data_IF_883127039062
#
_entry.id   IF_883127039062
#
_cell.length_a   1.000
_cell.length_b   1.000
_cell.length_c   1.000
_cell.angle_alpha   90.00
_cell.angle_beta   90.00
_cell.angle_gamma   90.00
#
_symmetry.space_group_name_H-M   'P 1'
#
loop_
_entity.id
_entity.type
_entity.pdbx_description
1 polymer ?
#
# COMPACT_ATOMS: atom_id res chain seq x y z
N UNK A 1 5.27 8.70 -7.02
CA UNK A 1 4.92 10.15 -8.45
C UNK A 1 6.44 9.92 -8.63
N UNK A 2 7.49 9.52 -7.60
CA UNK A 2 8.96 9.15 -8.05
C UNK A 2 9.45 7.64 -9.25
N UNK A 3 8.46 6.71 -8.24
CA UNK A 3 8.60 5.30 -9.17
C UNK A 3 8.61 5.19 -10.46
N UNK A 4 7.52 5.49 -11.04
CA UNK A 4 7.66 5.28 -13.10
C UNK A 4 8.80 6.12 -12.90
N UNK A 5 9.49 7.42 -13.22
CA UNK A 5 10.31 7.64 -12.82
C UNK A 5 11.75 7.08 -13.13
N UNK A 6 11.76 6.45 -12.13
CA UNK A 6 13.14 5.49 -11.61
C UNK A 6 13.13 4.18 -12.40
N UNK A 7 11.94 3.42 -12.73
CA UNK A 7 11.70 2.40 -13.34
C UNK A 7 12.03 2.64 -14.70
N UNK A 8 12.02 3.54 -15.38
CA UNK A 8 12.21 4.52 -16.52
C UNK A 8 13.45 4.43 -16.82
N UNK A 9 13.95 4.99 -15.93
CA UNK A 9 15.50 5.61 -15.62
C UNK A 9 16.50 3.89 -15.40
N UNK A 10 16.37 3.15 -15.05
CA UNK A 10 16.80 1.65 -14.37
C UNK A 10 16.45 1.03 -15.64
N UNK A 11 15.62 0.53 -15.62
CA UNK A 11 14.92 -0.40 -16.59
C UNK A 11 14.15 -0.20 -17.84
N UNK A 12 14.18 1.10 -18.91
CA UNK A 12 13.62 1.68 -19.65
C UNK A 12 12.29 1.65 -20.14
N UNK A 13 11.94 2.17 -20.77
CA UNK A 13 10.63 2.52 -21.45
C UNK A 13 9.52 1.25 -21.44
N UNK A 14 9.97 0.21 -22.18
CA UNK A 14 9.44 -1.02 -22.20
C UNK A 14 8.66 -1.47 -20.85
N UNK A 15 9.73 -1.86 -20.10
CA UNK A 15 9.38 -2.36 -18.78
C UNK A 15 8.42 -1.80 -18.20
N UNK A 16 8.71 -0.16 -18.36
CA UNK A 16 7.97 1.01 -17.39
C UNK A 16 6.55 0.69 -17.74
N UNK A 17 6.18 0.82 -19.18
CA UNK A 17 4.89 0.86 -19.69
C UNK A 17 4.17 -0.14 -18.98
N UNK A 18 4.82 -1.54 -18.77
CA UNK A 18 4.14 -2.85 -17.82
C UNK A 18 4.21 -2.30 -16.73
N UNK A 19 5.16 -1.42 -15.45
CA UNK A 19 5.29 -1.81 -14.22
C UNK A 19 3.54 -0.21 -14.28
N UNK A 20 3.73 0.57 -15.41
CA UNK A 20 2.32 1.45 -15.06
C UNK A 20 0.75 0.64 -14.88
N UNK A 21 0.56 0.05 -15.96
CA UNK A 21 -0.61 -0.94 -15.80
C UNK A 21 -0.42 -1.81 -14.55
N UNK A 22 0.58 -2.69 -14.18
CA UNK A 22 0.31 -2.80 -12.82
C UNK A 22 0.08 -2.26 -11.72
N UNK A 23 0.98 -1.28 -11.80
CA UNK A 23 0.55 -0.47 -10.92
C UNK A 23 -0.70 0.49 -10.76
N UNK A 24 -1.29 0.72 -12.06
CA UNK A 24 -2.57 1.43 -12.34
C UNK A 24 -3.51 0.73 -11.31
N UNK A 25 -3.44 -0.83 -11.99
CA UNK A 25 -4.56 -1.63 -11.26
C UNK A 25 -4.68 -2.20 -9.99
N UNK A 26 -3.19 -2.01 -9.69
CA UNK A 26 -2.98 -2.47 -8.34
C UNK A 26 -3.18 -1.35 -7.06
N UNK A 27 -2.95 -0.18 -7.72
CA UNK A 27 -3.55 1.03 -6.89
C UNK A 27 -4.91 0.94 -6.63
N UNK A 28 -6.34 0.54 -7.44
CA UNK A 28 -7.33 0.08 -7.04
C UNK A 28 -7.58 -0.35 -5.46
N UNK A 29 -7.06 -1.01 -5.05
CA UNK A 29 -7.15 -1.72 -4.11
C UNK A 29 -6.44 -0.94 -2.63
N UNK A 30 -5.44 -0.10 -3.20
CA UNK A 30 -5.12 0.86 -1.69
C UNK A 30 -5.75 2.14 -1.78
N UNK A 31 -7.05 2.07 -2.72
CA UNK A 31 -8.28 3.42 -2.39
C UNK A 31 -9.50 2.51 -1.34
N UNK A 32 -9.46 1.21 -0.92
CA UNK A 32 -9.87 0.78 -0.03
C UNK A 32 -9.79 1.34 1.68
N UNK A 33 -8.45 1.43 2.09
CA UNK A 33 -7.97 1.57 3.23
C UNK A 33 -7.69 3.05 3.45
N UNK A 34 -7.28 3.79 2.00
CA UNK A 34 -7.41 5.23 2.13
C UNK A 34 -8.73 6.13 2.30
N UNK A 35 -10.13 5.22 1.78
CA UNK A 35 -11.89 5.77 2.17
C UNK A 35 -11.31 5.46 3.09
N UNK A 36 -11.92 4.74 3.70
CA UNK A 36 -11.78 3.93 5.37
C UNK A 36 -11.07 4.81 5.87
N UNK A 37 -9.96 5.77 5.81
CA UNK A 37 -8.90 6.17 6.58
C UNK A 37 -9.75 7.55 6.85
N UNK A 38 -9.97 8.15 6.01
CA UNK A 38 -10.63 9.29 5.46
C UNK A 38 -12.15 9.41 6.33
N UNK A 39 -12.95 8.48 5.90
CA UNK A 39 -14.38 8.48 6.76
C UNK A 39 -13.92 8.41 8.58
N UNK A 40 -12.71 8.04 9.07
CA UNK A 40 -12.52 7.80 10.34
C UNK A 40 -11.85 9.05 10.68
N UNK A 41 -10.89 10.18 9.76
CA UNK A 41 -10.81 10.85 9.93
C UNK A 41 -11.85 12.43 10.45
N UNK A 42 -12.84 12.12 9.68
CA UNK A 42 -14.39 12.74 9.68
C UNK A 42 -14.67 12.58 10.77
N UNK A 43 -15.43 10.86 10.94
CA UNK A 43 -15.72 10.58 12.57
C UNK A 43 -14.96 11.48 13.69
N UNK A 44 -13.43 10.84 14.08
CA UNK A 44 -12.73 11.03 15.09
C UNK A 44 -12.65 13.12 15.20
N UNK A 45 -13.01 13.42 14.33
CA UNK A 45 -12.58 15.04 14.47
C UNK A 45 -13.89 15.57 14.93
N UNK A 46 -15.12 15.23 14.73
CA UNK A 46 -16.32 15.48 15.41
C UNK A 46 -16.29 14.36 16.71
N UNK A 47 -15.31 14.22 17.50
CA UNK A 47 -16.04 13.54 18.75
C UNK A 47 -16.27 12.42 18.94
N UNK A 48 -16.34 11.47 17.88
CA UNK A 48 -17.33 9.99 17.53
C UNK A 48 -16.33 9.12 18.69
N UNK A 49 -16.64 7.93 18.91
CA UNK A 49 -15.91 7.35 19.70
C UNK A 49 -14.57 6.49 19.25
N UNK A 50 -13.83 6.79 18.93
CA UNK A 50 -12.33 7.09 18.23
C UNK A 50 -12.25 5.06 17.98
N UNK A 51 -12.21 4.38 19.74
CA UNK A 51 -11.83 2.91 19.31
C UNK A 51 -12.76 1.96 18.68
N UNK A 52 -13.70 2.13 18.81
CA UNK A 52 -15.44 1.52 18.22
C UNK A 52 -15.30 1.80 16.75
N UNK A 53 -15.23 3.05 16.26
CA UNK A 53 -14.66 3.53 14.89
C UNK A 53 -13.48 2.79 13.98
N UNK A 54 -12.49 3.11 14.41
CA UNK A 54 -10.89 2.38 14.20
C UNK A 54 -11.56 0.86 14.19
N UNK A 55 -11.94 -0.15 15.23
CA UNK A 55 -12.52 -1.45 14.75
C UNK A 55 -13.35 -1.55 13.67
N UNK A 56 -14.58 -0.66 13.63
CA UNK A 56 -15.55 -0.98 12.40
C UNK A 56 -14.58 -0.74 10.95
N UNK A 57 -14.05 0.56 11.11
CA UNK A 57 -13.21 0.62 9.77
C UNK A 57 -11.82 -0.27 9.58
N UNK A 58 -11.40 -1.12 10.26
CA UNK A 58 -10.21 -2.37 10.46
C UNK A 58 -11.08 -3.13 9.47
N UNK A 59 -12.29 -3.72 10.30
CA UNK A 59 -13.33 -4.82 9.63
C UNK A 59 -13.65 -4.50 8.36
N UNK A 60 -14.26 -3.42 7.87
CA UNK A 60 -14.68 -2.70 6.49
C UNK A 60 -13.81 -2.93 5.31
N UNK A 61 -12.26 -2.32 6.25
CA UNK A 61 -11.26 -2.41 5.15
C UNK A 61 -11.59 -3.95 5.17
N UNK A 62 -10.88 -5.03 5.74
CA UNK A 62 -10.66 -6.04 5.44
C UNK A 62 -11.46 -7.14 4.73
N UNK A 63 -13.15 -6.68 5.15
CA UNK A 63 -14.06 -7.37 4.25
C UNK A 63 -14.02 -6.96 2.86
N UNK A 64 -13.94 -5.68 2.52
CA UNK A 64 -13.44 -5.76 0.92
C UNK A 64 -12.56 -5.57 0.51
N UNK A 65 -11.06 -5.27 0.93
CA UNK A 65 -9.62 -5.74 0.78
C UNK A 65 -9.60 -7.19 0.27
N UNK A 66 -9.58 -8.10 1.71
CA UNK A 66 -9.40 -9.79 1.18
C UNK A 66 -9.99 -9.42 -0.05
N UNK A 67 -11.47 -9.80 -0.31
CA UNK A 67 -12.14 -10.19 -1.35
C UNK A 67 -11.74 -9.41 -3.02
N UNK A 68 -11.05 -8.53 -3.11
CA UNK A 68 -10.76 -7.63 -4.01
C UNK A 68 -8.91 -8.63 -4.53
N UNK A 69 -8.25 -8.77 -3.26
CA UNK A 69 -6.60 -9.58 -3.08
C UNK A 69 -7.08 -10.44 -4.11
N UNK A 70 -7.78 -11.77 -3.66
CA UNK A 70 -8.50 -12.76 -4.05
C UNK A 70 -8.89 -12.47 -5.82
N UNK A 71 -9.52 -11.43 -5.82
CA UNK A 71 -9.87 -11.38 -7.13
C UNK A 71 -8.30 -11.10 -8.42
N UNK A 72 -7.70 -9.87 -7.45
CA UNK A 72 -6.13 -9.88 -8.26
C UNK A 72 -5.36 -10.76 -8.66
N UNK A 73 -4.99 -12.26 -7.32
CA UNK A 73 -4.55 -13.46 -7.52
C UNK A 73 -4.96 -14.76 -8.53
N UNK A 74 -6.51 -14.77 -8.38
CA UNK A 74 -7.08 -15.52 -9.79
C UNK A 74 -7.44 -14.89 -11.01
N UNK A 75 -7.19 -13.61 -10.72
CA UNK A 75 -8.19 -12.92 -12.40
C UNK A 75 -7.27 -11.96 -13.04
N UNK A 76 -6.19 -11.92 -12.13
CA UNK A 76 -5.07 -11.09 -12.65
C UNK A 76 -4.31 -10.54 -13.50
N UNK A 77 -4.70 -11.90 -14.00
CA UNK A 77 -3.45 -12.72 -15.43
C UNK A 77 -4.51 -11.92 -16.89
N UNK A 78 -6.34 -12.13 -16.51
CA UNK A 78 -7.41 -11.76 -17.46
C UNK A 78 -7.15 -10.06 -17.64
N UNK A 79 -7.58 -9.36 -16.38
CA UNK A 79 -7.39 -8.02 -15.96
C UNK A 79 -5.88 -7.27 -16.51
N UNK A 80 -4.83 -8.02 -17.26
CA UNK A 80 -3.87 -7.60 -17.56
C UNK A 80 -3.65 -7.82 -19.05
N UNK A 81 -4.16 -9.08 -19.05
CA UNK A 81 -3.99 -9.65 -21.12
C UNK A 81 -5.36 -8.67 -21.81
N UNK A 82 -6.52 -8.20 -20.95
CA UNK A 82 -7.56 -7.24 -21.52
C UNK A 82 -6.64 -5.89 -22.06
N UNK A 83 -6.01 -5.54 -21.45
CA UNK A 83 -5.03 -4.40 -21.95
C UNK A 83 -3.98 -4.46 -22.77
N UNK A 84 -3.72 -5.60 -22.45
CA UNK A 84 -3.03 -6.09 -24.18
C UNK A 84 -2.23 -7.31 -23.52
N UNK A 85 -1.86 -8.70 -24.64
CA UNK A 85 -1.38 -9.64 -24.27
C UNK A 85 0.59 -8.98 -23.21
N UNK A 86 1.16 -8.40 -24.09
CA UNK A 86 2.70 -7.88 -23.43
C UNK A 86 2.76 -7.43 -22.25
N UNK A 87 1.32 -6.80 -21.07
CA UNK A 87 1.16 -6.69 -20.06
C UNK A 87 0.71 -7.65 -19.24
N UNK A 88 1.01 -8.95 -19.70
CA UNK A 88 1.26 -10.03 -18.95
C UNK A 88 1.78 -10.72 -18.38
N UNK A 89 3.34 -9.93 -18.40
CA UNK A 89 4.82 -10.23 -17.87
C UNK A 89 4.76 -9.01 -16.59
N UNK A 90 3.48 -8.23 -16.57
CA UNK A 90 3.45 -7.59 -15.44
C UNK A 90 2.52 -8.50 -14.03
N UNK A 91 2.02 -9.89 -14.66
CA UNK A 91 1.60 -10.08 -13.25
C UNK A 91 1.88 -10.83 -11.97
N UNK A 92 3.19 -11.30 -12.12
CA UNK A 92 3.72 -11.47 -10.79
C UNK A 92 3.58 -9.92 -9.93
N UNK A 93 4.22 -9.09 -10.30
CA UNK A 93 4.48 -7.59 -10.00
C UNK A 93 2.76 -7.17 -8.78
N UNK A 94 1.94 -7.23 -10.30
CA UNK A 94 0.54 -7.00 -9.89
C UNK A 94 0.10 -7.72 -8.72
N UNK A 95 0.51 -9.30 -8.33
CA UNK A 95 0.02 -9.79 -7.54
C UNK A 95 0.72 -10.04 -5.93
N UNK A 96 2.23 -9.77 -6.66
CA UNK A 96 3.03 -8.98 -5.46
C UNK A 96 2.66 -7.56 -4.76
N UNK A 97 1.72 -6.31 -5.59
CA UNK A 97 1.02 -5.39 -5.25
C UNK A 97 -0.11 -5.69 -4.18
N UNK A 98 -1.02 -6.78 -4.66
CA UNK A 98 -1.93 -7.25 -3.96
C UNK A 98 -1.99 -7.42 -2.86
N UNK A 99 -0.53 -8.10 -2.53
CA UNK A 99 -0.56 -8.86 -1.28
C UNK A 99 0.09 -7.92 -0.52
N UNK A 100 0.64 -6.96 -0.42
CA UNK A 100 1.68 -6.19 -0.19
C UNK A 100 0.41 -4.69 0.54
N UNK A 101 -1.06 -4.64 -0.83
CA UNK A 101 -2.18 -4.00 0.17
C UNK A 101 -2.74 -4.60 1.21
N UNK A 102 -2.22 -5.78 1.92
CA UNK A 102 -2.76 -6.32 3.21
C UNK A 102 -2.47 -5.34 4.57
N UNK A 103 -0.72 -5.13 4.18
CA UNK A 103 -0.28 -4.20 5.40
C UNK A 103 -0.51 -2.55 5.05
N UNK A 104 -1.12 -1.94 4.28
CA UNK A 104 -1.40 -0.82 3.97
C UNK A 104 -2.60 -0.07 4.75
N UNK A 105 -3.75 -1.36 5.38
CA UNK A 105 -4.58 -0.95 6.55
C UNK A 105 -3.76 -0.19 7.62
N UNK A 106 -2.95 -1.14 8.10
CA UNK A 106 -2.04 -0.69 9.45
C UNK A 106 -1.34 0.91 9.50
N UNK A 107 -0.67 1.35 8.26
CA UNK A 107 -0.72 2.71 7.90
C UNK A 107 -1.60 3.78 7.87
N UNK A 108 -2.78 3.45 7.04
CA UNK A 108 -3.81 3.40 6.88
C UNK A 108 -4.21 4.82 8.46
N UNK A 109 -4.53 3.27 9.49
CA UNK A 109 -5.26 4.06 10.52
C UNK A 109 -4.68 4.44 11.04
N UNK A 110 -3.42 4.44 11.02
CA UNK A 110 -2.27 4.71 11.75
C UNK A 110 -2.20 6.56 12.06
N UNK A 111 -2.74 6.71 10.23
CA UNK A 111 -1.75 7.93 9.93
C UNK A 111 -3.03 8.97 10.43
N UNK A 112 -4.52 7.82 10.06
CA UNK A 112 -5.54 8.91 10.68
C UNK A 112 -5.86 9.21 12.04
N UNK A 113 -5.37 7.95 12.54
CA UNK A 113 -5.22 8.30 14.51
C UNK A 113 -4.56 9.68 14.71
N UNK A 114 -3.26 9.69 14.14
CA UNK A 114 -2.26 10.66 14.38
C UNK A 114 -2.91 12.25 13.96
N UNK A 115 -3.45 12.16 12.82
CA UNK A 115 -3.62 13.35 12.31
C UNK A 115 -4.97 13.72 13.20
N UNK A 116 -6.38 12.89 13.55
CA UNK A 116 -7.00 13.51 14.73
C UNK A 116 -6.44 14.00 15.93
N UNK A 117 -5.41 13.51 16.52
CA UNK A 117 -4.42 13.81 17.42
C UNK A 117 -4.24 14.72 17.39
N UNK A 118 -3.65 15.41 16.51
CA UNK A 118 -2.77 16.64 16.13
C UNK A 118 -1.32 16.56 15.70
N UNK A 119 -1.15 14.95 16.35
CA UNK A 119 0.23 14.69 16.73
C UNK A 119 1.36 14.40 14.85
N UNK A 120 1.54 15.44 14.79
CA UNK A 120 2.30 15.03 13.16
C UNK A 120 3.46 14.73 13.42
N UNK A 121 3.93 15.20 14.62
CA UNK A 121 5.37 14.71 14.64
C UNK A 121 5.69 13.28 14.05
N UNK A 122 5.09 12.29 14.79
CA UNK A 122 4.46 10.84 14.44
C UNK A 122 4.54 10.45 13.64
N UNK A 123 3.18 11.09 12.58
CA UNK A 123 3.11 10.85 11.79
C UNK A 123 4.31 10.83 10.68
N UNK A 124 5.09 12.06 10.35
CA UNK A 124 6.04 12.39 9.73
C UNK A 124 6.92 11.47 10.03
N UNK A 125 7.71 11.22 10.76
CA UNK A 125 8.19 10.18 11.24
C UNK A 125 8.11 9.20 10.57
N UNK A 126 6.69 8.01 10.36
CA UNK A 126 6.59 6.80 10.23
C UNK A 126 6.55 7.05 8.57
N UNK A 127 5.76 8.42 8.06
CA UNK A 127 5.68 8.36 6.60
C UNK A 127 7.11 8.81 6.10
N UNK A 128 8.36 9.48 6.54
CA UNK A 128 9.46 9.36 6.55
C UNK A 128 10.21 7.85 5.77
N UNK A 129 9.78 6.86 7.20
CA UNK A 129 10.64 5.78 7.26
C UNK A 129 10.13 4.78 5.84
N UNK A 130 9.03 4.85 5.55
CA UNK A 130 8.26 4.12 4.34
C UNK A 130 8.63 4.68 2.95
N UNK A 131 8.64 6.20 3.16
CA UNK A 131 9.06 6.41 1.65
C UNK A 131 10.52 5.99 1.47
N UNK A 132 11.66 6.34 3.09
CA UNK A 132 12.82 6.03 2.35
C UNK A 132 13.32 4.58 2.15
N UNK A 133 12.34 3.89 2.68
CA UNK A 133 12.06 2.30 2.64
C UNK A 133 12.02 1.79 0.87
N UNK A 134 11.09 2.56 1.18
CA UNK A 134 10.49 2.21 -0.13
C UNK A 134 11.09 2.60 -1.67
N UNK A 135 11.84 3.80 -1.55
CA UNK A 135 12.66 4.59 -2.65
C UNK A 135 14.24 3.64 -2.53
N UNK A 136 14.55 3.63 -1.30
CA UNK A 136 15.88 2.52 -1.65
C UNK A 136 16.03 1.57 -1.60
N UNK A 137 15.41 0.17 -1.47
CA UNK A 137 14.33 -1.01 -1.84
C UNK A 137 14.49 -0.93 -3.05
N UNK A 138 13.22 -0.02 -3.67
CA UNK A 138 13.06 -0.48 -4.90
C UNK A 138 14.52 -0.11 -5.94
N UNK A 139 15.16 0.82 -5.71
CA UNK A 139 16.11 0.60 -6.44
C UNK A 139 17.27 -0.43 -6.31
N UNK A 140 17.75 -0.87 -5.11
CA UNK A 140 18.49 -2.22 -5.05
C UNK A 140 18.23 -3.25 -5.98
N UNK A 141 16.38 -3.35 -5.42
CA UNK A 141 16.08 -4.88 -5.89
C UNK A 141 15.45 -4.49 -7.37
N UNK A 142 15.18 -3.42 -8.22
CA UNK A 142 15.06 -3.33 -9.25
C UNK A 142 16.14 -3.88 -10.27
N UNK A 143 17.30 -3.59 -9.26
CA UNK A 143 18.87 -4.32 -10.22
C UNK A 143 19.02 -5.86 -10.08
N UNK A 144 18.00 -6.15 -9.17
CA UNK A 144 18.38 -7.99 -9.24
C UNK A 144 17.21 -8.57 -10.03
N UNK A 145 16.32 -7.94 -10.08
CA UNK A 145 14.50 -8.69 -9.87
C UNK A 145 13.86 -7.95 -11.18
N UNK A 146 14.14 -6.72 -11.52
CA UNK A 146 13.79 -6.00 -12.30
C UNK A 146 12.59 -5.31 -12.02
N UNK A 147 11.19 -5.60 -12.88
CA UNK A 147 10.16 -4.34 -12.51
C UNK A 147 9.36 -5.51 -11.15
N UNK A 148 9.76 -6.55 -11.24
CA UNK A 148 9.09 -7.02 -9.53
C UNK A 148 9.83 -6.76 -8.25
N UNK A 149 11.15 -6.31 -8.62
CA UNK A 149 11.88 -5.83 -7.85
C UNK A 149 11.20 -4.51 -6.89
N UNK A 150 10.17 -3.80 -7.46
CA UNK A 150 9.63 -2.72 -7.27
C UNK A 150 8.51 -3.44 -5.77
N UNK A 151 7.79 -4.28 -6.49
CA UNK A 151 6.54 -5.31 -5.64
C UNK A 151 7.43 -5.64 -4.62
N UNK A 152 8.17 -6.32 -4.15
CA UNK A 152 9.23 -6.34 -3.45
C UNK A 152 9.70 -5.35 -2.17
N UNK A 153 9.97 -3.96 -3.04
CA UNK A 153 9.98 -3.21 -2.35
C UNK A 153 9.35 -2.59 -1.51
N UNK A 154 7.92 -2.77 -2.22
CA UNK A 154 6.73 -2.53 -1.74
C UNK A 154 5.87 -3.06 -0.11
N UNK A 155 6.11 -4.42 -0.55
CA UNK A 155 5.50 -5.84 0.10
C UNK A 155 6.64 -5.32 1.52
N UNK A 156 7.94 -5.68 1.48
CA UNK A 156 8.91 -5.30 2.71
C UNK A 156 8.96 -3.52 3.24
N UNK A 157 8.47 -2.59 2.53
CA UNK A 157 8.33 -1.69 3.51
C UNK A 157 6.97 -1.43 4.22
N UNK A 158 5.80 -1.81 3.41
CA UNK A 158 4.73 -1.79 4.02
C UNK A 158 4.47 -2.68 5.45
N UNK A 159 4.89 -3.96 5.39
CA UNK A 159 5.02 -5.05 5.90
C UNK A 159 6.14 -4.61 7.03
N UNK A 160 7.56 -3.84 7.38
CA UNK A 160 8.43 -3.26 7.98
C UNK A 160 7.40 -2.22 9.27
N UNK A 161 6.84 -1.37 8.30
CA UNK A 161 6.19 -0.22 8.91
C UNK A 161 5.03 -0.72 9.45
N UNK A 162 4.18 -1.89 8.97
CA UNK A 162 2.64 -2.21 9.94
C UNK A 162 3.26 -2.80 11.51
N UNK A 163 4.78 -3.64 11.27
CA UNK A 163 5.35 -3.82 12.47
C UNK A 163 5.54 -3.10 13.59
N UNK A 164 6.29 -1.82 12.88
CA UNK A 164 6.45 -0.49 13.93
C UNK A 164 5.29 -0.19 14.42
N UNK A 165 4.31 0.28 13.35
CA UNK A 165 3.18 0.87 13.73
C UNK A 165 1.99 -0.40 14.78
N UNK A 166 2.28 -1.12 14.63
CA UNK A 166 1.61 -2.55 16.03
C UNK A 166 2.41 -2.05 17.13
N UNK A 167 3.64 -2.12 16.98
CA UNK A 167 4.32 -1.75 18.37
C UNK A 167 4.41 -0.33 19.35
N UNK A 168 3.82 0.57 18.47
CA UNK A 168 3.36 1.96 18.51
C UNK A 168 2.37 1.94 19.56
N UNK A 169 1.41 1.61 18.50
CA UNK A 169 -0.07 0.92 19.04
C UNK A 169 -0.51 -0.16 20.35
N UNK A 170 0.55 -1.06 20.47
CA UNK A 170 0.50 -1.85 22.23
C UNK A 170 1.09 -0.98 23.01
N UNK A 171 2.17 -0.17 22.67
CA UNK A 171 3.22 1.42 23.70
C UNK A 171 1.76 1.71 24.18
N UNK A 172 1.27 2.54 23.42
CA UNK A 172 0.10 3.62 23.47
C UNK A 172 -0.90 2.83 24.27
N UNK A 173 -1.17 1.75 24.56
CA UNK A 173 -2.51 1.23 24.55
C UNK A 173 -4.08 1.38 23.98
N UNK A 174 -3.50 1.57 22.63
CA UNK A 174 -4.94 1.50 21.94
C UNK A 174 -5.57 0.47 21.66
N UNK A 175 -5.04 -0.67 22.12
CA UNK A 175 -5.98 -2.39 21.68
C UNK A 175 -5.29 -2.72 23.35
#
# INVERSE_FOLDING_TARGET
MIMPIMVLNVLGAEQNAIYYIAYTIGAFVFIIPTSFGTSLFVEGSHGEPMRIKTKKSVFGIYALLLPSVLVIIFLGEYLLAFLGKHYEAGLSLLRVFAVSSLFAPFFSIYSTIKRVQKDLKGLIAVVFLLSSLLITLSYFLMLAYGINGVGYAWLLSYAFCSVIIGLIAKKNRWI
#
